data_IF_935882677711
#
_entry.id   IF_935882677711
#
_cell.length_a   1.000
_cell.length_b   1.000
_cell.length_c   1.000
_cell.angle_alpha   90.00
_cell.angle_beta   90.00
_cell.angle_gamma   90.00
#
_symmetry.space_group_name_H-M   'P 1'
#
loop_
_entity.id
_entity.type
_entity.pdbx_description
1 polymer ?
#
# COMPACT_ATOMS: atom_id res chain seq x y z
N UNK A 1 21.91 5.66 17.72
CA UNK A 1 22.66 4.59 16.61
C UNK A 1 22.69 5.14 15.17
N UNK A 2 23.34 6.18 14.96
CA UNK A 2 22.93 7.03 13.57
C UNK A 2 23.91 6.51 12.45
N UNK A 3 24.19 5.99 12.02
CA UNK A 3 24.61 4.81 11.18
C UNK A 3 24.93 5.89 9.89
N UNK A 4 25.65 6.73 9.56
CA UNK A 4 26.18 7.58 8.37
C UNK A 4 26.43 7.30 7.29
N UNK A 5 25.18 6.64 6.76
CA UNK A 5 25.42 6.26 5.03
C UNK A 5 26.67 7.10 4.18
N UNK A 6 27.08 6.49 3.87
CA UNK A 6 28.92 6.76 3.08
C UNK A 6 28.10 8.07 2.16
N UNK A 7 28.64 9.59 1.83
CA UNK A 7 28.31 10.09 0.84
C UNK A 7 28.54 9.85 -0.40
N UNK A 8 29.53 8.72 -0.85
CA UNK A 8 29.86 8.08 -2.03
C UNK A 8 28.48 7.22 -2.74
N UNK A 9 27.55 7.25 -1.66
CA UNK A 9 26.24 6.45 -2.81
C UNK A 9 25.49 7.48 -3.49
N UNK A 10 26.28 8.35 -4.11
CA UNK A 10 25.99 10.01 -4.36
C UNK A 10 24.89 9.77 -5.69
N UNK A 11 23.65 9.78 -5.31
CA UNK A 11 22.85 9.60 -6.69
C UNK A 11 22.51 9.40 -7.65
N UNK A 12 22.63 8.45 -7.69
CA UNK A 12 22.21 7.94 -9.76
C UNK A 12 20.20 7.62 -9.57
N UNK A 13 20.21 8.63 -10.21
CA UNK A 13 18.97 8.83 -10.66
C UNK A 13 18.42 7.90 -11.88
N UNK A 14 17.49 7.20 -12.17
CA UNK A 14 17.11 6.70 -13.02
C UNK A 14 17.47 6.71 -14.60
N UNK A 15 17.88 8.74 -14.89
CA UNK A 15 17.55 9.40 -16.21
C UNK A 15 19.48 9.45 -16.38
N UNK A 16 19.77 9.41 -15.15
CA UNK A 16 21.36 9.47 -14.61
C UNK A 16 22.21 8.54 -15.02
N UNK A 17 21.44 6.99 -14.78
CA UNK A 17 21.74 5.94 -15.32
C UNK A 17 21.90 5.18 -16.65
N UNK A 18 20.58 5.48 -16.84
CA UNK A 18 20.74 5.36 -18.39
C UNK A 18 21.10 5.86 -19.31
N UNK A 19 21.67 7.63 -19.19
CA UNK A 19 22.55 8.20 -19.54
C UNK A 19 23.94 7.97 -19.52
N UNK A 20 24.14 7.09 -18.57
CA UNK A 20 25.82 6.43 -18.41
C UNK A 20 26.04 5.55 -19.33
N UNK A 21 24.80 4.71 -19.37
CA UNK A 21 24.70 3.04 -19.78
C UNK A 21 24.98 3.62 -21.15
N UNK A 22 24.17 4.55 -21.41
CA UNK A 22 24.39 4.54 -23.07
C UNK A 22 25.66 5.54 -23.37
N UNK A 23 26.29 6.10 -22.47
CA UNK A 23 27.81 6.72 -22.81
C UNK A 23 28.40 5.61 -23.24
N UNK A 24 28.38 4.79 -21.82
CA UNK A 24 29.62 3.53 -22.18
C UNK A 24 29.24 2.89 -23.29
N UNK A 25 28.28 2.21 -23.58
CA UNK A 25 28.14 1.60 -24.56
C UNK A 25 28.50 2.28 -26.08
N UNK A 26 28.16 3.64 -25.74
CA UNK A 26 28.82 4.30 -26.90
C UNK A 26 30.32 4.34 -27.30
N UNK A 27 30.86 4.56 -25.98
CA UNK A 27 32.30 4.87 -25.52
C UNK A 27 32.97 3.38 -26.03
N UNK A 28 32.29 2.14 -25.55
CA UNK A 28 32.83 0.88 -25.83
C UNK A 28 32.77 0.45 -27.52
N UNK A 29 31.76 0.92 -27.87
CA UNK A 29 31.31 0.69 -29.04
C UNK A 29 32.42 1.54 -29.89
N UNK A 30 32.47 2.65 -29.79
CA UNK A 30 33.27 4.01 -30.61
C UNK A 30 35.15 3.24 -30.52
N UNK A 31 35.39 2.70 -29.12
CA UNK A 31 36.90 2.29 -29.29
C UNK A 31 36.95 1.00 -29.68
N UNK A 32 36.30 0.29 -29.95
CA UNK A 32 36.31 -1.15 -30.57
C UNK A 32 36.18 -1.38 -31.83
N UNK A 33 35.46 -0.14 -32.39
CA UNK A 33 35.54 -0.04 -33.96
C UNK A 33 36.92 0.82 -34.26
N UNK A 34 37.47 1.57 -33.38
CA UNK A 34 38.64 2.18 -33.99
C UNK A 34 40.00 0.79 -33.70
N UNK A 35 40.03 -0.13 -32.48
CA UNK A 35 40.43 -1.53 -32.48
C UNK A 35 40.40 -1.86 -33.48
N UNK A 36 39.59 -2.08 -34.02
CA UNK A 36 39.52 -3.39 -35.05
C UNK A 36 40.21 -2.64 -36.58
N UNK A 37 39.87 -1.31 -36.75
CA UNK A 37 40.69 -0.14 -38.03
C UNK A 37 41.67 -0.32 -37.52
N UNK A 38 42.53 0.15 -36.80
CA UNK A 38 43.85 -0.30 -36.35
C UNK A 38 44.35 -1.20 -36.53
N UNK A 39 43.88 -2.60 -35.87
CA UNK A 39 44.21 -3.96 -36.10
C UNK A 39 44.19 -4.40 -38.03
N UNK A 40 43.16 -3.88 -38.41
CA UNK A 40 43.73 -3.78 -39.78
C UNK A 40 44.69 -3.08 -40.74
N UNK A 41 44.84 -1.56 -40.40
CA UNK A 41 46.08 -1.13 -40.79
C UNK A 41 47.49 -1.30 -40.54
N UNK A 42 47.51 -2.50 -39.03
CA UNK A 42 49.03 -2.96 -38.89
C UNK A 42 49.71 -4.39 -39.54
N UNK A 43 48.77 -4.78 -40.79
CA UNK A 43 49.24 -5.83 -41.19
C UNK A 43 49.32 -5.22 -43.00
N UNK A 44 49.94 -4.02 -43.52
CA UNK A 44 50.06 -3.63 -44.79
C UNK A 44 50.77 -4.67 -45.49
N UNK A 45 51.54 -6.01 -45.00
CA UNK A 45 52.70 -6.10 -46.01
C UNK A 45 52.63 -7.28 -46.75
N UNK A 46 51.27 -7.58 -47.13
CA UNK A 46 51.03 -9.00 -47.59
C UNK A 46 49.82 -8.46 -48.92
N UNK A 47 50.69 -7.74 -49.87
CA UNK A 47 50.42 -6.93 -50.75
C UNK A 47 48.83 -7.61 -51.50
N UNK A 48 48.57 -8.89 -51.39
CA UNK A 48 46.99 -9.45 -52.13
C UNK A 48 45.95 -9.88 -51.23
N UNK A 49 46.23 -9.32 -49.38
CA UNK A 49 45.08 -9.48 -48.73
C UNK A 49 44.75 -8.01 -48.52
N UNK A 50 44.82 -6.74 -48.87
CA UNK A 50 44.94 -5.60 -48.82
C UNK A 50 43.20 -5.36 -49.73
N UNK A 51 42.71 -5.74 -50.84
CA UNK A 51 41.60 -5.57 -50.85
C UNK A 51 40.81 -6.48 -50.40
N UNK A 52 41.14 -7.58 -49.99
CA UNK A 52 40.04 -8.20 -49.26
C UNK A 52 39.82 -7.47 -47.55
N UNK A 53 40.99 -7.08 -47.15
CA UNK A 53 40.62 -6.22 -46.06
C UNK A 53 39.45 -4.71 -46.41
N UNK A 54 39.60 -4.04 -47.30
CA UNK A 54 39.00 -3.05 -47.76
C UNK A 54 36.94 -3.47 -47.77
N UNK A 55 37.25 -4.60 -48.38
CA UNK A 55 35.73 -5.57 -48.32
C UNK A 55 35.61 -5.30 -47.21
N UNK A 56 36.22 -6.26 -46.12
CA UNK A 56 36.07 -6.69 -44.58
C UNK A 56 35.76 -4.99 -43.88
N UNK A 57 36.22 -4.54 -44.17
CA UNK A 57 35.77 -2.95 -43.38
C UNK A 57 34.79 -2.48 -43.50
N UNK A 58 33.58 -2.50 -44.47
CA UNK A 58 32.29 -2.19 -44.51
C UNK A 58 31.66 -2.98 -43.78
N UNK A 59 31.74 -4.07 -43.48
CA UNK A 59 31.15 -4.59 -42.33
C UNK A 59 30.94 -4.52 -40.59
N UNK A 60 32.05 -3.30 -40.56
CA UNK A 60 32.75 -3.02 -39.23
C UNK A 60 31.79 -2.24 -38.30
N UNK A 61 30.92 -1.39 -39.18
CA UNK A 61 30.00 -0.30 -38.63
C UNK A 61 28.63 -0.77 -38.06
N UNK A 62 28.57 -1.78 -38.88
CA UNK A 62 27.71 -3.18 -38.40
C UNK A 62 27.98 -3.97 -37.53
N UNK A 63 28.74 -4.41 -37.36
CA UNK A 63 29.59 -5.36 -36.11
C UNK A 63 29.57 -4.33 -34.37
N UNK A 64 29.74 -3.06 -34.85
CA UNK A 64 29.53 -1.96 -33.99
C UNK A 64 28.30 -1.42 -33.48
N UNK A 65 27.21 -1.39 -34.36
CA UNK A 65 26.32 -1.27 -33.74
C UNK A 65 25.33 -2.56 -33.02
N UNK A 66 25.73 -3.56 -33.88
CA UNK A 66 25.34 -4.80 -32.90
C UNK A 66 26.06 -4.75 -31.52
N UNK A 67 27.46 -4.52 -31.08
CA UNK A 67 28.01 -4.63 -30.24
C UNK A 67 27.34 -3.17 -28.93
N UNK A 68 27.00 -2.36 -29.75
CA UNK A 68 26.22 -1.17 -29.14
C UNK A 68 25.00 -1.29 -28.33
N UNK A 69 24.19 -2.01 -29.22
CA UNK A 69 22.95 -2.54 -28.64
C UNK A 69 23.22 -3.68 -27.59
N UNK A 70 23.82 -4.37 -27.81
CA UNK A 70 23.99 -5.67 -26.73
C UNK A 70 24.50 -4.94 -25.78
N UNK A 71 25.51 -4.07 -25.25
CA UNK A 71 25.69 -3.75 -24.27
C UNK A 71 24.95 -2.78 -23.60
N UNK A 72 24.02 -1.80 -24.05
CA UNK A 72 23.48 -1.31 -23.60
C UNK A 72 21.91 -2.25 -22.99
N UNK A 73 21.49 -3.01 -23.84
CA UNK A 73 20.82 -3.86 -23.08
C UNK A 73 21.25 -4.43 -21.94
N UNK A 74 22.38 -5.50 -21.67
CA UNK A 74 23.01 -5.57 -20.50
C UNK A 74 23.27 -4.34 -19.21
N UNK A 75 23.81 -3.89 -20.01
CA UNK A 75 23.67 -2.42 -18.80
C UNK A 75 22.24 -1.37 -18.23
N UNK A 76 21.52 -1.44 -18.88
CA UNK A 76 19.73 -1.46 -18.54
C UNK A 76 19.35 -2.39 -18.19
N UNK A 77 19.56 -3.38 -18.11
CA UNK A 77 18.80 -4.81 -17.67
C UNK A 77 18.60 -4.84 -15.46
N UNK A 78 19.83 -3.76 -15.05
CA UNK A 78 19.39 -3.82 -13.50
C UNK A 78 18.13 -3.06 -12.57
N UNK A 79 18.31 -1.45 -13.97
CA UNK A 79 17.07 -0.60 -14.09
C UNK A 79 15.39 -1.24 -13.97
N UNK A 80 15.90 -2.57 -14.98
CA UNK A 80 14.21 -2.52 -15.33
C UNK A 80 13.90 -4.12 -14.40
N UNK A 81 15.34 -4.50 -13.44
CA UNK A 81 14.92 -5.39 -12.59
C UNK A 81 14.38 -4.79 -11.41
N UNK A 82 14.59 -3.96 -11.41
CA UNK A 82 14.11 -2.90 -9.76
C UNK A 82 12.69 -2.55 -9.87
N UNK A 83 12.40 -2.18 -11.34
CA UNK A 83 11.28 -1.59 -12.15
C UNK A 83 9.98 -3.06 -11.85
N UNK A 84 10.44 -4.07 -12.43
CA UNK A 84 9.40 -5.55 -11.90
C UNK A 84 9.38 -5.71 -10.57
N UNK A 85 10.68 -5.94 -9.67
CA UNK A 85 10.67 -6.08 -8.27
C UNK A 85 9.79 -5.14 -7.87
N UNK A 86 9.59 -3.70 -8.41
CA UNK A 86 8.36 -2.96 -7.16
C UNK A 86 7.35 -3.41 -7.98
N UNK A 87 6.60 -4.00 -9.04
CA UNK A 87 5.41 -3.72 -10.03
C UNK A 87 5.04 -5.02 -9.04
N UNK A 88 6.15 -6.01 -9.02
CA UNK A 88 5.52 -7.58 -8.41
C UNK A 88 4.97 -6.79 -6.91
N UNK A 89 5.72 -6.09 -5.90
CA UNK A 89 5.30 -5.90 -4.92
C UNK A 89 4.25 -5.14 -4.61
N UNK A 90 3.83 -4.47 -5.57
CA UNK A 90 2.51 -3.40 -5.50
C UNK A 90 1.33 -4.86 -6.12
N UNK A 91 1.72 -5.21 -6.54
CA UNK A 91 0.63 -6.55 -7.21
C UNK A 91 0.39 -7.25 -6.09
N UNK A 92 1.25 -7.79 -4.74
CA UNK A 92 1.46 -8.68 -4.46
C UNK A 92 0.32 -7.80 -3.37
N UNK A 93 0.86 -6.74 -2.70
CA UNK A 93 0.09 -5.97 -2.13
C UNK A 93 -1.82 -5.43 -2.32
N UNK A 94 -1.81 -5.51 -3.33
CA UNK A 94 -2.96 -5.09 -4.03
C UNK A 94 -3.97 -6.39 -4.17
N UNK A 95 -3.47 -7.77 -3.53
CA UNK A 95 -4.60 -8.66 -4.02
C UNK A 95 -4.38 -9.16 -2.60
N UNK A 96 -4.50 -8.21 -1.80
CA UNK A 96 -4.77 -7.65 -0.37
C UNK A 96 -3.75 -8.34 0.78
N UNK A 97 -2.54 -9.06 0.47
CA UNK A 97 -1.56 -8.89 1.48
C UNK A 97 -0.63 -7.67 1.84
N UNK A 98 -1.64 -6.62 2.77
CA UNK A 98 -0.83 -5.27 3.41
C UNK A 98 0.42 -5.74 4.99
N UNK A 99 0.89 -7.10 4.80
CA UNK A 99 1.88 -7.01 5.62
C UNK A 99 2.95 -7.26 4.34
N UNK A 100 3.14 -7.42 3.41
CA UNK A 100 4.21 -7.30 2.40
C UNK A 100 4.39 -6.10 2.30
N UNK A 101 6.01 -5.86 2.22
CA UNK A 101 6.68 -4.06 1.91
C UNK A 101 7.67 -4.27 1.04
N UNK A 102 7.02 -3.29 0.07
CA UNK A 102 8.26 -3.18 -0.83
C UNK A 102 9.67 -2.75 -0.51
N UNK A 103 10.68 -3.51 -0.96
CA UNK A 103 12.04 -4.05 -0.23
C UNK A 103 12.97 -2.43 -0.94
N UNK A 104 13.89 -2.22 -0.26
CA UNK A 104 14.89 -1.36 -0.37
C UNK A 104 15.42 -1.28 -2.18
N UNK A 105 15.07 0.02 -2.41
CA UNK A 105 15.51 -0.10 -4.26
C UNK A 105 17.16 0.94 -3.93
N UNK A 106 17.64 0.70 -5.25
CA UNK A 106 18.60 1.34 -5.55
C UNK A 106 18.79 2.57 -6.25
N UNK A 107 17.93 3.17 -7.28
CA UNK A 107 17.34 3.85 -7.62
C UNK A 107 16.36 4.72 -7.11
N UNK A 108 17.23 5.66 -6.97
CA UNK A 108 16.33 7.02 -5.80
C UNK A 108 14.72 7.54 -6.27
N UNK A 109 14.30 7.42 -7.66
CA UNK A 109 12.79 7.65 -7.82
C UNK A 109 12.09 6.74 -7.78
N UNK A 110 12.64 5.15 -7.74
CA UNK A 110 11.77 4.01 -7.30
C UNK A 110 11.76 3.49 -5.69
N UNK A 111 13.51 3.98 -4.78
CA UNK A 111 13.21 4.25 -3.42
C UNK A 111 11.98 5.25 -3.32
N UNK A 112 12.05 6.41 -3.05
CA UNK A 112 11.13 7.45 -2.64
C UNK A 112 9.44 6.77 -3.00
N UNK A 113 9.60 6.72 -4.24
CA UNK A 113 8.24 5.75 -4.55
C UNK A 113 7.78 4.87 -3.57
N UNK A 114 9.35 3.86 -3.33
CA UNK A 114 8.82 2.69 -2.50
C UNK A 114 8.22 3.16 -0.93
N UNK A 115 9.29 3.69 -0.33
CA UNK A 115 9.12 4.60 0.88
C UNK A 115 7.48 5.14 0.88
N UNK A 116 6.98 5.89 -0.43
CA UNK A 116 5.70 6.69 0.20
C UNK A 116 4.76 5.11 -0.13
N UNK A 117 4.68 4.17 -1.02
CA UNK A 117 3.97 3.40 -1.19
C UNK A 117 3.50 2.72 0.20
N UNK A 118 4.85 1.86 0.86
CA UNK A 118 4.77 1.49 2.44
C UNK A 118 4.08 2.33 3.51
N UNK A 119 4.69 3.66 3.15
CA UNK A 119 3.49 4.67 4.16
C UNK A 119 2.02 4.75 4.13
N UNK A 120 1.65 4.26 2.65
CA UNK A 120 0.46 4.07 2.32
C UNK A 120 -0.26 2.99 2.91
N UNK A 121 0.20 1.83 2.86
CA UNK A 121 -0.15 0.43 3.51
C UNK A 121 -0.12 0.20 4.64
N UNK A 122 1.07 1.28 5.42
CA UNK A 122 0.73 1.31 7.01
C UNK A 122 -0.53 2.48 7.33
N UNK A 123 -0.57 3.62 7.02
CA UNK A 123 -2.05 4.27 6.62
C UNK A 123 -3.26 3.47 6.61
N UNK A 124 -2.79 2.42 5.50
CA UNK A 124 -4.25 1.92 5.13
C UNK A 124 -4.77 0.67 6.79
N UNK A 125 -3.89 -0.18 6.95
CA UNK A 125 -3.61 -0.82 7.65
C UNK A 125 -4.20 -0.58 9.03
N UNK A 126 -3.66 0.52 9.68
CA UNK A 126 -4.13 1.51 10.82
C UNK A 126 -5.99 1.96 10.57
N UNK A 127 -6.09 2.33 9.33
CA UNK A 127 -7.74 2.77 9.39
C UNK A 127 -8.19 1.54 9.17
N UNK A 128 -7.94 0.10 8.95
CA UNK A 128 -8.47 -0.83 9.01
C UNK A 128 -8.73 -1.37 10.00
N UNK A 129 -7.51 -0.92 11.13
CA UNK A 129 -7.41 -1.50 12.45
C UNK A 129 -8.13 -0.95 13.13
N UNK A 130 -8.42 0.75 13.10
CA UNK A 130 -9.34 1.58 13.83
C UNK A 130 -10.83 1.60 13.37
N UNK A 131 -11.44 0.87 12.05
CA UNK A 131 -12.56 0.89 11.40
C UNK A 131 -12.91 -0.63 12.83
N UNK A 132 -11.90 -2.06 12.79
CA UNK A 132 -12.51 -2.85 13.68
C UNK A 132 -12.88 -2.73 14.50
N UNK A 133 -11.88 -1.33 15.69
CA UNK A 133 -12.07 -1.13 16.90
C UNK A 133 -14.09 -0.37 16.75
N UNK A 134 -13.92 0.15 16.14
CA UNK A 134 -15.30 1.21 15.52
C UNK A 134 -16.47 0.44 15.68
N UNK A 135 -16.17 -0.54 14.93
CA UNK A 135 -17.42 -2.09 14.76
C UNK A 135 -17.37 -2.53 15.79
N UNK A 136 -16.83 -2.79 16.81
CA UNK A 136 -16.78 -3.47 17.99
C UNK A 136 -17.79 -2.71 18.79
N UNK A 137 -16.79 -1.61 19.32
CA UNK A 137 -17.26 -0.48 19.87
C UNK A 137 -19.04 -0.11 19.68
N UNK A 138 -19.19 0.17 18.23
CA UNK A 138 -20.69 0.29 17.72
C UNK A 138 -21.71 -1.16 18.49
N UNK A 139 -21.38 -2.19 18.36
CA UNK A 139 -21.76 -3.70 18.48
C UNK A 139 -22.10 -3.70 19.80
N UNK A 140 -20.90 -3.27 20.91
CA UNK A 140 -21.07 -3.12 22.15
C UNK A 140 -22.23 -1.97 22.53
N UNK A 141 -21.72 -0.88 22.35
CA UNK A 141 -23.17 0.03 22.51
C UNK A 141 -24.37 -0.43 22.30
N UNK A 142 -24.89 -0.92 20.85
CA UNK A 142 -26.01 -1.13 20.77
C UNK A 142 -26.56 -2.30 21.38
N UNK A 143 -25.53 -3.37 21.99
CA UNK A 143 -26.20 -4.59 23.03
C UNK A 143 -26.58 -3.75 24.48
N UNK A 144 -25.58 -2.85 25.02
CA UNK A 144 -26.20 -2.09 26.25
C UNK A 144 -27.09 -1.47 26.14
N UNK A 145 -27.70 -0.86 24.78
CA UNK A 145 -28.70 0.25 24.92
C UNK A 145 -29.80 -0.91 24.51
N UNK A 146 -29.64 -2.08 24.06
CA UNK A 146 -31.47 -2.77 24.01
C UNK A 146 -31.16 -3.24 25.51
N UNK A 147 -30.27 -3.83 25.90
CA UNK A 147 -30.47 -4.29 27.39
C UNK A 147 -31.30 -3.00 28.59
N UNK A 148 -30.63 -1.95 27.98
CA UNK A 148 -31.04 -0.92 29.11
C UNK A 148 -32.64 -0.24 29.00
N UNK A 149 -32.92 -0.58 27.69
CA UNK A 149 -34.65 -0.41 27.25
C UNK A 149 -35.59 -2.15 27.39
N UNK A 150 -34.82 -3.14 27.69
CA UNK A 150 -35.38 -4.41 27.80
C UNK A 150 -35.89 -4.57 28.97
N UNK A 151 -34.89 -3.73 29.96
CA UNK A 151 -35.10 -4.32 31.45
C UNK A 151 -36.62 -2.89 31.93
N UNK A 152 -36.84 -1.82 31.65
CA UNK A 152 -37.99 -0.90 31.99
C UNK A 152 -39.28 -1.27 30.99
N UNK A 153 -38.48 -2.21 30.49
CA UNK A 153 -40.10 -2.67 28.89
C UNK A 153 -40.46 -4.11 29.70
N UNK A 154 -39.87 -5.11 30.03
CA UNK A 154 -40.26 -6.05 31.07
C UNK A 154 -40.85 -5.47 32.16
N UNK A 155 -40.51 -4.59 33.13
CA UNK A 155 -40.90 -4.33 34.10
C UNK A 155 -42.36 -3.53 33.95
N UNK A 156 -42.84 -3.11 32.92
CA UNK A 156 -44.06 -2.37 32.55
C UNK A 156 -44.98 -3.67 32.03
N UNK A 157 -44.36 -4.39 31.60
CA UNK A 157 -45.51 -5.49 30.97
C UNK A 157 -45.07 -6.34 32.26
N UNK A 158 -44.62 -6.88 33.46
CA UNK A 158 -44.74 -7.23 34.86
C UNK A 158 -45.83 -6.51 35.42
N UNK A 159 -45.74 -5.47 35.85
CA UNK A 159 -47.09 -5.00 36.65
C UNK A 159 -48.09 -4.57 36.21
N UNK A 160 -47.73 -4.55 34.42
CA UNK A 160 -49.23 -4.22 33.91
C UNK A 160 -50.49 -5.95 34.11
N UNK A 161 -49.62 -7.18 33.85
CA UNK A 161 -49.71 -8.79 34.15
C UNK A 161 -50.40 -8.56 35.88
N UNK A 162 -50.00 -7.67 36.83
CA UNK A 162 -50.19 -7.88 38.09
C UNK A 162 -51.47 -7.16 38.03
N UNK A 163 -51.43 -6.31 37.56
CA UNK A 163 -52.85 -5.59 37.48
C UNK A 163 -53.77 -6.04 36.84
N UNK A 164 -53.65 -7.16 35.77
CA UNK A 164 -54.98 -7.38 34.83
C UNK A 164 -55.26 -8.52 35.48
N UNK A 165 -54.29 -9.14 36.16
CA UNK A 165 -54.83 -10.77 36.93
C UNK A 165 -55.18 -10.48 38.22
N UNK A 166 -55.63 -9.02 38.61
CA UNK A 166 -55.71 -9.02 39.92
C UNK A 166 -54.59 -9.40 40.91
N UNK A 167 -53.39 -9.44 40.61
CA UNK A 167 -52.85 -10.36 41.82
C UNK A 167 -52.10 -9.49 42.92
N UNK A 168 -52.95 -8.50 43.50
CA UNK A 168 -52.69 -7.08 44.39
C UNK A 168 -53.19 -7.90 45.51
N UNK A 169 -52.65 -7.26 46.70
CA UNK A 169 -53.21 -7.83 48.01
C UNK A 169 -53.89 -6.27 48.63
N UNK A 170 -54.03 -5.05 48.00
CA UNK A 170 -54.22 -4.29 49.30
C UNK A 170 -54.62 -3.13 47.68
N UNK A 171 -55.22 -2.01 48.21
CA UNK A 171 -55.61 -0.91 47.76
C UNK A 171 -54.40 -0.12 47.42
N UNK A 172 -53.59 -0.27 48.30
CA UNK A 172 -52.33 0.57 48.39
C UNK A 172 -51.36 -0.31 47.57
N UNK A 173 -51.32 -1.29 47.46
CA UNK A 173 -50.50 -2.23 45.99
C UNK A 173 -50.70 -1.80 44.95
N UNK A 174 -51.93 -2.07 44.54
CA UNK A 174 -52.82 -1.16 43.39
C UNK A 174 -52.14 -0.41 43.04
N UNK A 175 -51.97 1.00 43.89
CA UNK A 175 -51.39 2.20 43.53
C UNK A 175 -49.84 2.16 43.93
N UNK A 176 -49.69 1.53 43.99
CA UNK A 176 -48.21 1.75 44.15
C UNK A 176 -47.39 0.75 42.70
N UNK A 177 -48.32 -0.16 42.26
CA UNK A 177 -47.40 -1.06 41.10
C UNK A 177 -47.71 -0.11 39.88
N UNK A 178 -49.02 0.68 39.95
CA UNK A 178 -49.82 1.79 38.84
C UNK A 178 -48.23 2.90 38.55
N UNK A 179 -47.57 3.70 40.12
CA UNK A 179 -46.84 4.30 40.01
C UNK A 179 -45.88 3.57 39.61
N UNK A 180 -45.35 2.54 40.04
CA UNK A 180 -43.91 1.62 39.68
C UNK A 180 -43.83 1.68 38.27
N UNK A 181 -45.19 1.45 37.90
CA UNK A 181 -45.19 1.06 35.71
C UNK A 181 -45.16 2.56 35.17
N UNK A 182 -45.77 3.58 35.74
CA UNK A 182 -45.33 4.66 35.06
C UNK A 182 -44.18 5.45 35.17
N UNK A 183 -43.48 5.20 36.50
CA UNK A 183 -41.85 5.70 36.21
C UNK A 183 -40.72 4.93 35.47
N UNK A 184 -41.50 2.95 35.45
CA UNK A 184 -40.51 2.59 34.30
C UNK A 184 -40.93 3.22 32.62
N UNK A 185 -42.05 3.27 32.44
CA UNK A 185 -42.43 4.14 31.59
C UNK A 185 -41.82 4.79 30.53
N UNK A 186 -41.29 6.34 32.45
CA UNK A 186 -41.09 7.20 32.37
C UNK A 186 -39.53 7.10 31.78
N UNK A 187 -38.64 6.30 32.53
CA UNK A 187 -37.47 5.65 31.96
C UNK A 187 -37.07 5.49 31.14
N UNK A 188 -38.36 4.32 30.46
CA UNK A 188 -37.84 4.17 29.22
C UNK A 188 -37.64 4.92 27.70
N UNK A 189 -38.97 5.68 28.13
CA UNK A 189 -38.90 7.24 27.47
C UNK A 189 -37.30 7.75 27.33
N UNK A 190 -36.65 8.15 28.75
CA UNK A 190 -35.72 8.75 28.67
C UNK A 190 -34.46 7.82 28.23
N UNK A 191 -34.44 7.01 28.04
CA UNK A 191 -33.46 5.80 27.42
C UNK A 191 -33.36 5.77 25.66
N UNK A 192 -34.96 6.25 25.13
CA UNK A 192 -35.09 6.24 23.97
C UNK A 192 -34.77 7.89 23.57
N UNK A 193 -34.87 8.29 24.31
CA UNK A 193 -34.51 9.97 24.08
C UNK A 193 -33.06 10.31 23.65
N UNK A 194 -32.45 9.49 24.83
CA UNK A 194 -31.01 10.03 24.40
C UNK A 194 -30.25 8.69 23.76
N UNK A 195 -30.87 8.01 23.09
CA UNK A 195 -30.27 7.20 21.78
C UNK A 195 -30.72 7.78 21.01
N UNK A 196 -31.72 8.58 20.72
CA UNK A 196 -32.31 9.75 19.46
C UNK A 196 -30.93 10.95 19.90
N UNK A 197 -30.87 10.91 20.24
CA UNK A 197 -29.90 12.24 20.44
C UNK A 197 -28.61 12.02 19.91
N UNK A 198 -27.60 10.52 20.67
CA UNK A 198 -26.57 10.04 20.09
C UNK A 198 -26.45 10.02 18.62
N UNK A 199 -27.90 8.86 18.27
CA UNK A 199 -27.45 8.88 16.66
C UNK A 199 -27.47 10.02 15.52
N UNK A 200 -28.33 10.93 16.06
CA UNK A 200 -27.98 12.58 15.78
C UNK A 200 -26.57 13.37 15.40
N UNK A 201 -26.01 12.90 16.51
CA UNK A 201 -24.27 13.45 16.77
C UNK A 201 -23.57 12.08 15.76
N UNK A 202 -23.82 10.85 15.79
CA UNK A 202 -23.16 10.33 14.95
C UNK A 202 -23.24 10.16 13.41
N UNK A 203 -24.40 10.83 13.33
CA UNK A 203 -24.56 11.10 11.64
C UNK A 203 -24.13 12.04 10.68
N UNK A 204 -23.40 12.75 11.42
CA UNK A 204 -22.53 14.22 10.94
C UNK A 204 -21.41 14.16 11.10
#
# INVERSE_FOLDING_TARGET
>A
MTDSVPWLLKKRSIRSNILLSFGFSFLIATFMTFVLMFMLSTFPHLSELQIYGLHLSQFIPIASAVIFVLSFFILTHPIIKEIVTLESAIDTISDGDLNHRIPPMHLIELRMFSCQVNSIVEHIQEQIANKREREIAEKEWLEQVINELRTPLDAIIRNLDMLKRRSYQSEKDHVQILHETYNAAYQLRKSINDLSQYARLSSN
#
